data_IF_279666398143
#
_entry.id   IF_279666398143
#
_cell.length_a   1.000
_cell.length_b   1.000
_cell.length_c   1.000
_cell.angle_alpha   90.00
_cell.angle_beta   90.00
_cell.angle_gamma   90.00
#
_symmetry.space_group_name_H-M   'P 1'
#
loop_
_entity.id
_entity.type
_entity.pdbx_description
1 polymer ?
#
# COMPACT_ATOMS: atom_id res chain seq x y z
N UNK A 1 13.86 -18.19 -4.47
CA UNK A 1 12.78 -17.26 -5.44
C UNK A 1 12.65 -16.41 -4.17
N UNK A 2 12.00 -15.09 -5.28
CA UNK A 2 12.14 -13.66 -4.72
C UNK A 2 10.85 -13.28 -3.79
N UNK A 3 10.25 -12.47 -2.74
CA UNK A 3 9.40 -12.26 -2.56
C UNK A 3 8.35 -11.82 -3.27
N UNK A 4 8.77 -10.71 -4.71
CA UNK A 4 7.80 -10.22 -5.17
C UNK A 4 7.30 -11.07 -6.17
N UNK A 5 8.38 -12.03 -6.97
CA UNK A 5 7.98 -13.36 -7.62
C UNK A 5 7.00 -14.59 -7.35
N UNK A 6 7.28 -14.60 -5.53
CA UNK A 6 6.04 -15.49 -5.30
C UNK A 6 4.66 -15.08 -5.02
N UNK A 7 4.80 -13.65 -4.22
CA UNK A 7 3.90 -13.14 -4.34
C UNK A 7 2.44 -12.28 -5.07
N UNK A 8 3.39 -11.64 -6.17
CA UNK A 8 2.79 -10.65 -7.25
C UNK A 8 1.56 -11.44 -7.68
N UNK A 9 1.87 -13.26 -8.30
CA UNK A 9 0.88 -14.03 -9.09
C UNK A 9 0.18 -14.10 -8.01
N UNK A 10 -0.40 -14.54 -7.06
CA UNK A 10 -1.81 -14.70 -6.03
C UNK A 10 -2.38 -13.49 -5.97
N UNK A 11 -2.16 -11.48 -6.33
CA UNK A 11 -2.41 -10.91 -5.96
C UNK A 11 -3.23 -10.73 -7.26
N UNK A 12 -2.63 -10.93 -8.22
CA UNK A 12 -3.25 -11.03 -9.82
C UNK A 12 -4.24 -11.25 -9.82
N UNK A 13 -3.98 -12.92 -9.60
CA UNK A 13 -5.57 -13.78 -9.80
C UNK A 13 -6.48 -13.24 -8.85
N UNK A 14 -6.30 -12.47 -7.58
CA UNK A 14 -7.45 -11.86 -6.95
C UNK A 14 -7.99 -10.27 -7.90
N UNK A 15 -6.99 -10.14 -9.04
CA UNK A 15 -7.45 -8.72 -9.44
C UNK A 15 -6.99 -7.37 -8.47
N UNK A 16 -5.62 -7.59 -8.08
CA UNK A 16 -4.88 -6.73 -7.52
C UNK A 16 -3.92 -6.41 -8.05
N UNK A 17 -3.68 -5.12 -8.17
CA UNK A 17 -2.26 -4.42 -9.26
C UNK A 17 -1.31 -4.69 -8.52
N UNK A 18 -0.30 -5.79 -7.89
CA UNK A 18 0.75 -5.71 -6.90
C UNK A 18 2.00 -5.39 -8.32
N UNK A 19 2.25 -4.54 -7.72
CA UNK A 19 3.94 -3.90 -8.59
C UNK A 19 5.31 -4.21 -7.81
N UNK A 20 6.55 -4.43 -8.05
CA UNK A 20 7.64 -4.72 -7.22
C UNK A 20 8.07 -2.92 -7.12
N UNK A 21 8.35 -3.06 -5.49
CA UNK A 21 9.47 -2.01 -4.81
C UNK A 21 10.70 -2.61 -5.27
N UNK A 22 11.75 -2.08 -4.91
CA UNK A 22 13.28 -1.99 -4.69
C UNK A 22 13.34 -2.51 -3.41
N UNK A 23 14.76 -3.63 -3.57
CA UNK A 23 14.80 -4.53 -2.42
C UNK A 23 15.46 -3.55 -1.18
N UNK A 24 14.81 -4.17 -0.11
CA UNK A 24 14.72 -3.39 0.85
C UNK A 24 14.50 -1.70 1.54
N UNK A 25 13.82 -1.70 0.48
CA UNK A 25 13.07 0.04 -0.41
C UNK A 25 11.36 0.13 -0.23
N UNK A 26 10.76 0.63 0.03
CA UNK A 26 9.67 0.91 -0.07
C UNK A 26 8.81 1.84 -1.45
N UNK A 27 9.92 2.33 -2.11
CA UNK A 27 9.42 2.65 -2.96
C UNK A 27 9.61 2.46 -4.63
N UNK A 28 8.91 2.26 -5.44
CA UNK A 28 8.56 1.29 -6.93
C UNK A 28 9.65 1.14 -7.68
N UNK A 29 9.73 0.26 -8.35
CA UNK A 29 10.95 -0.61 -8.96
C UNK A 29 10.62 -0.09 -10.56
N UNK A 30 9.77 0.76 -10.78
CA UNK A 30 8.63 0.93 -11.96
C UNK A 30 8.84 1.91 -12.25
N UNK A 31 8.51 3.13 -13.31
CA UNK A 31 8.35 4.45 -13.45
C UNK A 31 6.80 4.30 -13.97
N UNK A 32 6.15 5.42 -13.60
CA UNK A 32 4.77 5.90 -14.44
C UNK A 32 3.57 4.43 -13.39
N UNK A 33 4.28 4.30 -12.12
CA UNK A 33 3.49 3.23 -11.55
C UNK A 33 1.83 3.75 -11.22
N UNK A 34 1.70 4.92 -11.32
CA UNK A 34 0.68 5.23 -10.50
C UNK A 34 -0.54 5.35 -12.22
N UNK A 35 0.00 4.48 -12.94
CA UNK A 35 -1.05 3.79 -13.84
C UNK A 35 -1.90 2.64 -13.85
N UNK A 36 -1.01 2.27 -12.73
CA UNK A 36 -1.57 0.79 -11.76
C UNK A 36 -2.64 1.14 -10.66
N UNK A 37 -3.13 2.74 -10.38
CA UNK A 37 -4.38 2.52 -9.85
C UNK A 37 -5.47 2.58 -10.35
N UNK A 38 -5.49 2.56 -11.90
CA UNK A 38 -6.58 2.67 -12.63
C UNK A 38 -6.85 1.30 -13.57
N UNK A 39 -5.76 0.60 -13.47
CA UNK A 39 -5.81 -0.77 -14.75
C UNK A 39 -4.88 -1.95 -13.99
N UNK A 40 -4.98 -2.81 -14.39
CA UNK A 40 -4.06 -3.98 -13.82
C UNK A 40 -3.01 -4.44 -14.81
N UNK A 41 -1.92 -4.89 -14.43
CA UNK A 41 -0.76 -5.08 -15.48
C UNK A 41 -0.71 -6.23 -16.35
N UNK A 42 -0.41 -5.98 -17.55
CA UNK A 42 -0.68 -6.86 -18.76
C UNK A 42 0.11 -7.87 -18.19
N UNK A 43 0.44 -9.16 -19.09
CA UNK A 43 0.92 -10.49 -19.01
C UNK A 43 2.39 -9.88 -19.00
N UNK A 44 2.72 -9.29 -20.42
CA UNK A 44 3.84 -8.99 -20.78
C UNK A 44 4.72 -8.05 -19.70
N UNK A 45 4.16 -7.23 -18.98
CA UNK A 45 4.57 -6.25 -17.49
C UNK A 45 4.54 -7.21 -16.43
N UNK A 46 3.47 -8.05 -16.56
CA UNK A 46 3.78 -9.31 -15.50
C UNK A 46 5.03 -10.15 -15.45
N UNK A 47 5.51 -10.63 -16.46
CA UNK A 47 6.82 -11.43 -16.89
C UNK A 47 7.87 -10.75 -16.80
N UNK A 48 7.74 -9.64 -17.65
CA UNK A 48 9.25 -8.62 -17.31
C UNK A 48 9.36 -8.22 -15.34
N UNK A 49 8.69 -8.01 -14.93
CA UNK A 49 8.63 -7.83 -13.67
C UNK A 49 9.28 -9.13 -12.60
N UNK A 50 8.44 -10.53 -12.95
CA UNK A 50 8.66 -11.89 -12.15
C UNK A 50 10.52 -12.07 -12.40
N UNK A 51 10.91 -11.90 -13.89
CA UNK A 51 11.98 -12.18 -14.48
C UNK A 51 12.80 -11.44 -14.25
N UNK A 52 12.55 -9.66 -14.04
CA UNK A 52 13.88 -8.59 -13.78
C UNK A 52 13.94 -8.37 -12.24
N UNK A 53 12.70 -8.48 -11.71
CA UNK A 53 12.64 -8.21 -10.34
C UNK A 53 11.84 -8.56 -9.13
N UNK A 54 12.23 -10.05 -9.36
CA UNK A 54 11.07 -10.60 -8.79
C UNK A 54 11.71 -10.75 -7.08
N UNK A 55 12.78 -10.42 -6.48
CA UNK A 55 13.38 -10.24 -5.39
C UNK A 55 13.15 -9.10 -4.42
N UNK A 56 12.33 -8.34 -5.03
CA UNK A 56 11.90 -6.88 -4.65
C UNK A 56 10.89 -7.12 -3.92
N UNK A 57 10.79 -6.36 -3.08
CA UNK A 57 8.99 -6.18 -1.96
C UNK A 57 8.34 -5.85 -2.74
N UNK A 58 6.70 -5.88 -2.64
CA UNK A 58 5.70 -6.04 -2.55
C UNK A 58 5.18 -4.80 -2.96
N UNK A 59 4.24 -3.89 -3.56
CA UNK A 59 3.37 -2.90 -3.42
C UNK A 59 1.80 -3.17 -3.92
N UNK A 60 1.26 -2.51 -3.28
CA UNK A 60 -0.34 -2.34 -3.61
C UNK A 60 -0.28 -0.91 -4.30
N UNK A 61 -0.50 -0.50 -5.34
CA UNK A 61 -1.27 0.91 -5.61
C UNK A 61 -2.56 0.59 -5.58
N UNK A 62 -2.79 1.98 -4.82
CA UNK A 62 -4.78 2.48 -4.28
C UNK A 62 -5.17 3.24 -5.57
N UNK A 63 -6.59 2.56 -5.86
CA UNK A 63 -7.40 3.50 -6.37
C UNK A 63 -8.05 2.46 -6.62
N UNK A 64 -9.10 2.86 -8.19
CA UNK A 64 -10.01 1.66 -8.64
C UNK A 64 -10.21 0.42 -9.32
N UNK A 65 -8.00 -0.15 -9.86
CA UNK A 65 -7.96 -1.14 -9.95
C UNK A 65 -7.69 -1.87 -9.18
N UNK A 66 -7.43 -1.35 -7.63
CA UNK A 66 -7.03 -2.50 -6.79
C UNK A 66 -8.18 -2.44 -5.98
N UNK A 67 -9.32 -1.51 -6.32
CA UNK A 67 -10.50 -1.30 -5.28
C UNK A 67 -10.59 -1.62 -3.72
N UNK A 68 -9.22 -0.31 -3.58
CA UNK A 68 -9.01 -0.60 -2.28
C UNK A 68 -8.18 0.86 -1.79
N UNK A 69 -8.53 1.75 -0.92
CA UNK A 69 -8.18 2.95 -0.42
C UNK A 69 -7.42 2.50 1.17
N UNK A 70 -6.51 3.08 1.76
CA UNK A 70 -6.25 2.93 3.23
C UNK A 70 -6.12 3.82 3.88
N UNK A 71 -5.73 3.98 5.07
CA UNK A 71 -5.67 4.98 6.35
C UNK A 71 -4.50 4.50 6.74
N UNK A 72 -3.68 5.39 6.60
CA UNK A 72 -2.38 4.93 7.77
C UNK A 72 -2.32 6.19 8.80
N UNK A 73 -2.13 5.30 9.79
CA UNK A 73 -2.35 6.37 10.79
C UNK A 73 -0.42 6.55 11.41
N UNK A 74 -0.27 7.32 11.28
CA UNK A 74 1.22 7.79 11.71
C UNK A 74 1.43 8.69 13.46
N UNK A 75 0.58 7.99 14.26
CA UNK A 75 0.95 8.98 15.49
C UNK A 75 0.89 7.63 16.33
N UNK A 76 2.16 7.97 17.19
CA UNK A 76 2.16 6.93 18.86
C UNK A 76 1.28 7.39 19.74
N UNK A 77 0.24 8.54 19.55
CA UNK A 77 -0.68 8.38 20.66
C UNK A 77 -1.71 7.87 20.72
N UNK A 78 -1.86 7.78 22.03
CA UNK A 78 -3.08 6.62 22.01
C UNK A 78 -4.56 6.96 21.92
N UNK A 79 -4.62 8.38 21.98
CA UNK A 79 -5.55 9.06 21.91
C UNK A 79 -6.20 9.09 20.39
N UNK A 80 -5.36 9.70 19.68
CA UNK A 80 -5.37 9.79 18.16
C UNK A 80 -5.86 8.37 17.61
N UNK A 81 -5.04 7.54 17.95
CA UNK A 81 -5.39 6.10 17.77
C UNK A 81 -6.61 5.14 17.91
N UNK A 82 -7.24 5.95 18.95
CA UNK A 82 -8.99 5.57 19.65
C UNK A 82 -9.77 6.62 18.86
N UNK A 83 -9.45 7.50 18.22
CA UNK A 83 -10.13 8.63 17.79
C UNK A 83 -10.72 8.23 16.47
N UNK A 84 -9.64 7.65 15.69
CA UNK A 84 -9.31 6.72 14.64
C UNK A 84 -10.19 5.71 14.53
N UNK A 85 -9.73 4.90 15.65
CA UNK A 85 -10.68 3.47 15.70
C UNK A 85 -11.93 3.40 15.86
N UNK A 86 -12.14 4.77 16.29
CA UNK A 86 -13.94 4.80 17.09
C UNK A 86 -14.70 5.57 15.58
N UNK A 87 -14.07 6.20 14.92
CA UNK A 87 -14.51 6.81 13.62
C UNK A 87 -14.70 6.13 12.11
N UNK A 88 -13.87 5.20 12.15
CA UNK A 88 -12.90 4.21 11.02
C UNK A 88 -14.75 3.08 10.86
N UNK A 89 -14.91 3.02 10.24
CA UNK A 89 -15.99 1.83 9.96
C UNK A 89 -15.25 0.37 9.95
N UNK A 90 -15.26 -0.82 10.29
CA UNK A 90 -14.53 -2.08 11.12
C UNK A 90 -13.63 -2.61 9.64
N UNK A 91 -12.67 -2.76 9.91
CA UNK A 91 -11.33 -3.10 8.76
C UNK A 91 -11.31 -3.98 8.38
N UNK A 92 -11.48 -4.72 7.04
CA UNK A 92 -11.25 -6.36 6.91
C UNK A 92 -9.40 -6.44 7.02
N UNK A 93 -8.76 -5.70 6.79
CA UNK A 93 -7.62 -5.87 7.50
C UNK A 93 -7.19 -4.99 7.91
N UNK A 94 -5.80 -4.96 8.29
CA UNK A 94 -5.08 -4.44 9.84
C UNK A 94 -3.68 -4.62 9.56
N UNK A 95 -2.71 -3.67 9.75
CA UNK A 95 -1.48 -3.69 9.43
C UNK A 95 -0.63 -2.80 10.66
N UNK A 96 -0.09 -3.25 11.68
CA UNK A 96 0.27 -2.71 13.00
C UNK A 96 1.84 -2.53 12.48
N UNK A 97 2.37 -1.07 12.51
CA UNK A 97 3.59 -0.78 12.41
C UNK A 97 4.00 -0.04 13.84
N UNK A 98 5.03 0.42 13.65
CA UNK A 98 5.87 0.41 14.76
C UNK A 98 5.38 1.88 15.68
N UNK A 99 5.30 2.82 14.41
CA UNK A 99 4.10 4.32 14.81
C UNK A 99 2.84 4.42 14.63
N UNK A 100 2.47 3.26 14.42
CA UNK A 100 0.88 3.15 14.14
C UNK A 100 0.43 2.27 13.41
N UNK A 101 -0.72 2.43 12.40
CA UNK A 101 -1.48 1.25 11.50
C UNK A 101 -2.32 1.74 10.53
N UNK A 102 -2.09 0.85 9.65
CA UNK A 102 -2.80 0.94 8.55
C UNK A 102 -3.82 0.21 8.18
N UNK A 103 -4.95 0.70 8.37
CA UNK A 103 -6.48 0.10 7.94
C UNK A 103 -6.89 0.50 6.17
N UNK A 104 -7.54 -0.93 6.03
CA UNK A 104 -7.58 -1.03 4.54
C UNK A 104 -9.42 -1.42 4.26
N UNK A 105 -9.93 -0.09 3.25
CA UNK A 105 -11.19 -0.37 3.24
C UNK A 105 -11.65 -0.52 1.40
N UNK A 106 -12.62 -0.48 1.22
CA UNK A 106 -13.14 -0.74 -0.32
C UNK A 106 -12.98 0.91 -0.90
N UNK A 107 -12.57 1.01 -1.81
CA UNK A 107 -11.95 2.12 -2.82
C UNK A 107 -13.64 2.66 -3.42
N UNK A 108 -14.56 3.76 -2.96
CA UNK A 108 -15.60 4.14 -3.51
C UNK A 108 -15.49 5.57 -4.34
N UNK A 109 -13.94 6.31 -4.38
CA UNK A 109 -13.59 7.50 -5.23
C UNK A 109 -13.21 8.71 -4.43
N UNK A 110 -12.78 7.49 -3.05
CA UNK A 110 -11.76 8.92 -2.26
C UNK A 110 -10.96 9.60 -2.57
N UNK A 111 -10.13 10.78 -2.25
CA UNK A 111 -9.29 11.24 -2.40
C UNK A 111 -7.79 11.06 -1.86
N UNK A 112 -7.00 10.83 -2.17
CA UNK A 112 -6.15 11.26 -1.43
C UNK A 112 -5.70 12.62 -0.64
N UNK A 113 -5.60 12.44 1.27
CA UNK A 113 -5.69 13.98 1.77
C UNK A 113 -4.40 13.24 2.90
N UNK A 114 -4.39 14.51 3.76
CA UNK A 114 -3.16 14.29 4.87
C UNK A 114 -4.20 14.94 5.98
N UNK A 115 -4.43 14.61 7.01
CA UNK A 115 -4.42 15.49 8.63
C UNK A 115 -3.12 15.62 9.03
N UNK A 116 -2.87 16.67 9.62
CA UNK A 116 -1.75 17.20 10.44
C UNK A 116 -2.62 18.14 11.87
N UNK A 117 -1.15 17.80 12.63
CA UNK A 117 -1.65 18.35 14.15
C UNK A 117 -0.97 19.96 13.97
N UNK A 118 -1.63 20.63 15.07
CA UNK A 118 -1.12 21.93 15.03
C UNK A 118 0.19 22.20 14.98
N UNK A 119 0.75 21.34 15.13
CA UNK A 119 2.54 21.51 15.12
C UNK A 119 2.67 21.02 13.55
N UNK A 120 2.05 21.04 13.06
CA UNK A 120 2.32 20.20 11.20
C UNK A 120 2.92 18.57 11.22
N UNK A 121 3.06 17.88 12.28
CA UNK A 121 3.23 16.91 12.27
C UNK A 121 1.80 15.90 11.83
N UNK A 122 2.51 14.61 10.80
CA UNK A 122 1.50 13.51 10.11
C UNK A 122 0.33 13.29 11.23
N UNK A 123 -0.53 13.38 10.81
CA UNK A 123 -1.49 12.93 12.16
C UNK A 123 -1.88 11.15 11.46
N UNK A 124 -2.62 11.13 10.09
CA UNK A 124 -3.05 9.81 9.32
C UNK A 124 -3.10 10.89 7.53
N UNK A 125 -2.75 9.95 7.29
CA UNK A 125 -2.80 10.04 5.80
C UNK A 125 -4.03 9.28 4.84
N UNK A 126 -5.12 9.44 3.88
CA UNK A 126 -6.04 9.08 3.44
C UNK A 126 -5.01 7.76 2.19
N UNK A 127 -4.53 7.05 2.13
CA UNK A 127 -3.89 6.44 0.61
C UNK A 127 -5.13 6.34 0.10
N UNK A 128 -5.14 6.73 -1.35
CA UNK A 128 -5.61 6.72 -2.72
C UNK A 128 -5.17 6.67 -4.11
N UNK A 129 -5.87 7.12 -4.64
CA UNK A 129 -4.90 7.20 -6.26
C UNK A 129 -3.73 7.90 -5.92
N UNK A 130 -2.53 7.19 -6.55
CA UNK A 130 -1.81 7.84 -6.79
C UNK A 130 -0.65 7.53 -5.55
N UNK A 131 -1.29 7.09 -4.64
CA UNK A 131 -0.55 6.59 -3.19
C UNK A 131 -0.60 4.62 -3.18
N UNK A 132 0.39 3.78 -2.95
CA UNK A 132 0.39 2.59 -2.26
C UNK A 132 0.51 2.42 -1.12
N UNK A 133 0.41 1.02 -0.77
CA UNK A 133 0.68 0.42 0.45
C UNK A 133 1.50 -0.60 0.16
N UNK A 134 2.81 -0.91 1.47
CA UNK A 134 3.49 -2.35 1.09
C UNK A 134 2.85 -3.52 1.65
N UNK A 135 3.08 -4.51 1.05
CA UNK A 135 2.26 -5.62 1.15
C UNK A 135 3.77 -6.56 1.90
N UNK A 136 2.93 -7.27 2.97
CA UNK A 136 3.46 -8.24 3.39
C UNK A 136 3.90 -9.29 2.45
N UNK A 137 4.79 -10.15 2.46
CA UNK A 137 6.27 -10.58 3.69
C UNK A 137 6.97 -9.57 2.92
N UNK A 138 6.84 -7.86 2.57
CA UNK A 138 8.59 -7.21 2.25
C UNK A 138 8.98 -6.85 3.96
N UNK A 139 10.52 -6.82 3.36
CA UNK A 139 11.63 -6.16 3.84
C UNK A 139 11.91 -5.17 4.34
N UNK A 140 11.88 -4.29 5.63
CA UNK A 140 12.13 -2.93 5.85
C UNK A 140 13.42 -2.76 5.91
N UNK A 141 13.63 -1.66 5.53
CA UNK A 141 15.29 -1.12 5.73
C UNK A 141 16.32 -1.02 6.55
N UNK A 142 15.43 -0.92 8.19
CA UNK A 142 16.11 -1.09 9.11
C UNK A 142 15.63 -2.68 10.18
N UNK A 143 15.66 -3.83 9.16
CA UNK A 143 15.41 -4.88 9.41
C UNK A 143 16.94 -5.76 9.58
#
# INVERSE_FOLDING_TARGET
MGIFSNEAPKYWALGKPAIPLRIGFKNPWIDAWQVFADRMPNDREQQIWLAQKGNGNIGLPMGAASGVVAIDVDSEDPRIQRIVENLLPPSPWRRVGRKGAVYAFRFEGERTFRIKGSKGEMLLECLSKGTQIVLPPSIHPDT
#
